data_IF_442639328870
#
_entry.id   IF_442639328870
#
_cell.length_a   1.000
_cell.length_b   1.000
_cell.length_c   1.000
_cell.angle_alpha   90.00
_cell.angle_beta   90.00
_cell.angle_gamma   90.00
#
_symmetry.space_group_name_H-M   'P 1'
#
loop_
_entity.id
_entity.type
_entity.pdbx_description
1 polymer ?
#
# COMPACT_ATOMS: atom_id res chain seq x y z
N UNK A 1 -1.98 13.07 -1.26
CA UNK A 1 -1.70 12.23 -2.70
C UNK A 1 -0.27 11.44 -2.37
N UNK A 2 0.77 12.19 -1.46
CA UNK A 2 2.00 11.78 -1.55
C UNK A 2 2.10 9.83 -1.82
N UNK A 3 0.94 9.71 -1.18
CA UNK A 3 1.29 7.93 -0.51
C UNK A 3 1.31 7.20 -2.37
N UNK A 4 0.84 7.88 -3.00
CA UNK A 4 0.37 7.56 -4.23
C UNK A 4 1.44 7.21 -5.43
N UNK A 5 1.93 8.58 -4.93
CA UNK A 5 3.68 8.93 -5.89
C UNK A 5 4.70 8.14 -5.69
N UNK A 6 4.78 7.46 -4.38
CA UNK A 6 5.34 7.04 -3.39
C UNK A 6 5.61 5.42 -3.66
N UNK A 7 4.35 4.87 -3.79
CA UNK A 7 3.85 3.38 -3.85
C UNK A 7 3.76 2.90 -2.55
N UNK A 8 3.29 3.59 -1.18
CA UNK A 8 3.65 3.31 -0.02
C UNK A 8 1.91 2.81 -0.02
N UNK A 9 0.77 3.31 -0.02
CA UNK A 9 -0.36 2.95 -0.46
C UNK A 9 -0.43 1.67 -0.83
N UNK A 10 0.10 1.14 -2.05
CA UNK A 10 0.26 -0.32 -2.52
C UNK A 10 0.92 -1.20 -1.41
N UNK A 11 1.86 -0.85 -0.98
CA UNK A 11 2.81 -1.71 0.15
C UNK A 11 1.82 -1.54 1.83
N UNK A 12 1.18 -0.82 2.05
CA UNK A 12 -0.09 -1.21 2.91
C UNK A 12 -0.66 -1.87 2.31
N UNK A 13 -1.55 -2.15 1.05
CA UNK A 13 -2.73 -2.75 0.47
C UNK A 13 -2.38 -4.21 0.45
N UNK A 14 -0.52 -4.56 0.17
CA UNK A 14 -0.66 -5.66 0.02
C UNK A 14 0.03 -6.12 1.55
N UNK A 15 0.00 -5.66 2.67
CA UNK A 15 0.31 -5.87 4.05
C UNK A 15 -1.36 -6.55 4.41
N UNK A 16 -1.89 -5.58 4.57
CA UNK A 16 -3.46 -5.29 4.54
C UNK A 16 -4.24 -6.69 3.73
N UNK A 17 -4.09 -7.07 3.04
CA UNK A 17 -4.55 -8.46 1.90
C UNK A 17 -3.45 -9.72 2.51
N UNK A 18 -2.61 -9.22 3.12
CA UNK A 18 -2.04 -10.28 3.77
C UNK A 18 -2.97 -10.77 4.87
N UNK A 19 -3.08 -10.24 5.84
CA UNK A 19 -3.57 -9.87 6.87
C UNK A 19 -5.15 -10.63 6.78
N UNK A 20 -5.65 -10.17 6.16
CA UNK A 20 -7.46 -10.10 5.37
C UNK A 20 -7.66 -11.28 5.15
N UNK A 21 -6.49 -11.82 4.06
CA UNK A 21 -6.97 -13.36 3.39
C UNK A 21 -6.02 -14.28 3.80
N UNK A 22 -4.91 -13.93 4.92
CA UNK A 22 -4.19 -15.23 5.19
C UNK A 22 -3.07 -15.43 4.23
N UNK A 23 -2.95 -14.89 2.93
CA UNK A 23 -2.36 -15.48 2.32
C UNK A 23 -0.63 -14.78 2.14
N UNK A 24 0.28 -16.08 1.76
CA UNK A 24 1.59 -15.52 2.12
C UNK A 24 2.12 -14.23 0.73
N UNK A 25 2.72 -13.61 1.21
CA UNK A 25 3.18 -12.30 0.27
C UNK A 25 3.03 -12.56 -1.18
N UNK A 26 4.04 -13.59 -1.24
CA UNK A 26 4.47 -14.51 -2.81
C UNK A 26 3.51 -14.64 -3.59
N UNK A 27 2.08 -14.55 -2.60
CA UNK A 27 0.75 -15.05 -3.67
C UNK A 27 0.39 -13.65 -4.17
N UNK A 28 0.67 -12.29 -3.60
CA UNK A 28 0.13 -10.98 -4.00
C UNK A 28 0.86 -10.41 -4.84
N UNK A 29 0.65 -10.67 -6.25
CA UNK A 29 1.54 -9.41 -6.90
C UNK A 29 0.27 -8.38 -7.57
N UNK A 30 1.47 -7.24 -7.03
CA UNK A 30 1.37 -5.88 -7.62
C UNK A 30 1.66 -5.35 -8.92
N UNK A 31 0.63 -4.70 -9.99
CA UNK A 31 1.01 -4.52 -11.19
C UNK A 31 0.45 -2.68 -11.28
N UNK A 32 1.26 -2.13 -12.02
CA UNK A 32 0.95 -1.32 -11.94
C UNK A 32 -0.73 -0.70 -13.72
N UNK A 33 -1.42 -0.10 -13.30
CA UNK A 33 -2.57 0.43 -14.00
C UNK A 33 -2.66 1.83 -14.58
N UNK A 34 -2.07 2.37 -15.35
CA UNK A 34 -1.92 3.57 -15.63
C UNK A 34 -3.04 4.35 -15.36
N UNK A 35 -4.45 3.82 -16.33
CA UNK A 35 -5.61 4.10 -16.27
C UNK A 35 -6.53 4.17 -15.35
N UNK A 36 -6.19 3.31 -14.13
CA UNK A 36 -6.44 3.38 -12.64
C UNK A 36 -8.12 2.74 -12.83
N UNK A 37 -8.25 1.76 -13.80
CA UNK A 37 -9.56 1.40 -14.44
C UNK A 37 -9.29 -0.09 -13.46
N UNK A 38 -8.65 -1.20 -13.64
CA UNK A 38 -8.38 -2.87 -12.88
C UNK A 38 -7.99 -2.04 -11.24
N UNK A 39 -8.76 -2.71 -10.49
CA UNK A 39 -8.24 -2.07 -8.67
C UNK A 39 -7.80 -3.55 -7.85
N UNK A 40 -8.73 -4.56 -8.57
CA UNK A 40 -7.78 -5.88 -7.63
C UNK A 40 -8.15 -6.97 -9.03
N UNK A 41 -7.67 -7.96 -8.87
CA UNK A 41 -7.89 -9.42 -9.66
C UNK A 41 -7.28 -10.37 -9.05
N UNK A 42 -7.88 -12.02 -9.13
CA UNK A 42 -7.92 -13.26 -8.34
C UNK A 42 -7.85 -13.98 -9.67
N UNK A 43 -6.14 -14.88 -9.16
CA UNK A 43 -5.92 -15.78 -10.49
C UNK A 43 -6.12 -16.77 -9.47
N UNK A 44 -6.65 -18.12 -10.45
CA UNK A 44 -7.47 -19.40 -10.19
C UNK A 44 -5.99 -20.85 -10.32
N UNK A 45 -6.81 -21.76 -9.81
CA UNK A 45 -5.31 -22.60 -9.88
C UNK A 45 -5.02 -22.93 -11.37
N UNK A 46 -6.45 -22.68 -12.23
CA UNK A 46 -6.35 -22.87 -13.59
C UNK A 46 -5.95 -21.53 -14.63
N UNK A 47 -5.35 -21.22 -14.26
CA UNK A 47 -4.44 -19.52 -14.62
C UNK A 47 -6.04 -18.95 -14.92
N UNK A 48 -7.00 -18.97 -14.63
CA UNK A 48 -8.42 -18.05 -15.18
C UNK A 48 -8.11 -16.80 -13.70
N UNK A 49 -8.33 -15.92 -14.58
CA UNK A 49 -8.38 -14.25 -14.05
C UNK A 49 -9.72 -13.42 -13.95
N UNK A 50 -10.09 -13.52 -12.79
CA UNK A 50 -11.39 -12.90 -12.30
C UNK A 50 -11.10 -11.25 -12.32
N UNK A 51 -11.40 -10.07 -12.52
CA UNK A 51 -10.88 -8.70 -12.11
C UNK A 51 -12.42 -8.15 -11.79
N UNK A 52 -11.86 -7.19 -10.86
CA UNK A 52 -12.96 -6.02 -10.63
C UNK A 52 -12.53 -4.82 -11.31
N UNK A 53 -13.17 -3.97 -12.14
CA UNK A 53 -12.87 -2.79 -12.75
C UNK A 53 -14.12 -1.98 -13.26
N UNK A 54 -13.96 -0.86 -12.66
CA UNK A 54 -14.55 0.47 -12.78
C UNK A 54 -13.99 1.88 -12.57
N UNK A 55 -14.89 3.01 -12.67
CA UNK A 55 -13.98 4.15 -12.62
C UNK A 55 -13.61 4.61 -11.38
N UNK A 56 -12.56 5.23 -11.41
CA UNK A 56 -11.61 5.62 -10.66
C UNK A 56 -11.87 6.22 -9.42
N UNK A 57 -13.02 5.91 -8.94
CA UNK A 57 -13.83 6.42 -7.67
C UNK A 57 -14.51 5.51 -6.60
N UNK A 58 -13.58 6.37 -5.10
CA UNK A 58 -13.66 5.63 -3.84
C UNK A 58 -15.59 5.46 -3.36
N UNK A 59 -16.34 6.41 -4.30
CA UNK A 59 -18.00 5.78 -3.79
C UNK A 59 -18.52 5.01 -4.23
N UNK A 60 -17.68 4.54 -5.53
CA UNK A 60 -18.06 2.37 -5.89
C UNK A 60 -18.45 1.45 -4.67
N UNK A 61 -16.75 1.64 -4.20
CA UNK A 61 -16.68 0.76 -2.67
C UNK A 61 -17.09 1.05 -1.45
N UNK A 62 -17.13 2.28 -1.27
CA UNK A 62 -17.80 2.39 -0.08
C UNK A 62 -19.52 2.58 0.05
N UNK A 63 -20.29 2.71 -1.45
CA UNK A 63 -21.52 2.60 -1.00
C UNK A 63 -21.71 1.22 -1.44
N UNK A 64 -20.95 0.01 -2.03
CA UNK A 64 -20.99 -1.29 -1.62
C UNK A 64 -20.79 -1.58 -0.10
N UNK A 65 -19.92 -1.39 0.35
CA UNK A 65 -19.67 -1.54 2.26
C UNK A 65 -21.06 -0.88 2.52
N UNK A 66 -22.01 0.13 2.36
CA UNK A 66 -22.57 0.47 3.03
C UNK A 66 -24.19 -0.50 3.33
N UNK A 67 -23.94 -0.67 1.87
CA UNK A 67 -25.17 -1.83 1.22
C UNK A 67 -25.01 -2.95 1.07
N UNK A 68 -24.17 -3.60 1.38
CA UNK A 68 -24.19 -4.85 1.26
C UNK A 68 -24.98 -5.75 1.91
N UNK A 69 -25.03 -6.65 1.49
CA UNK A 69 -24.98 -7.43 0.06
C UNK A 69 -25.38 -7.15 -1.50
N UNK A 70 -26.29 -6.41 -1.15
CA UNK A 70 -27.29 -5.63 -2.24
C UNK A 70 -26.14 -4.39 -2.77
N UNK A 71 -26.54 -4.59 -4.24
CA UNK A 71 -25.92 -3.66 -5.26
C UNK A 71 -26.82 -2.73 -5.45
N UNK A 72 -27.13 -1.46 -5.29
CA UNK A 72 -27.87 -0.65 -5.46
C UNK A 72 -27.40 0.26 -6.72
N UNK A 73 -28.50 1.25 -7.51
CA UNK A 73 -28.14 1.86 -8.33
C UNK A 73 -26.73 2.59 -8.28
N UNK A 74 -25.94 2.79 -9.14
CA UNK A 74 -24.39 3.52 -8.79
C UNK A 74 -24.60 5.12 -8.47
N UNK A 75 -24.03 5.52 -8.21
CA UNK A 75 -23.68 7.35 -7.87
C UNK A 75 -22.82 7.93 -8.51
N UNK A 76 -22.46 6.94 -9.76
CA UNK A 76 -20.45 7.14 -10.53
C UNK A 76 -21.15 7.14 -11.85
N UNK A 77 -20.53 7.37 -12.62
CA UNK A 77 -20.93 6.94 -14.33
C UNK A 77 -20.09 5.66 -14.65
N UNK A 78 -20.53 4.91 -15.58
CA UNK A 78 -20.54 4.10 -16.05
C UNK A 78 -19.58 3.55 -16.63
N UNK A 79 -18.41 2.16 -16.80
CA UNK A 79 -17.54 2.54 -17.41
C UNK A 79 -17.38 2.23 -18.95
N UNK A 80 -17.40 2.89 -19.80
CA UNK A 80 -17.37 2.48 -21.26
C UNK A 80 -15.95 2.16 -21.77
N UNK A 81 -16.69 0.67 -22.53
CA UNK A 81 -15.31 -0.27 -22.87
C UNK A 81 -15.02 0.37 -24.14
N UNK A 82 -15.68 0.72 -24.62
CA UNK A 82 -15.60 1.43 -26.33
C UNK A 82 -15.13 2.60 -26.31
N UNK A 83 -14.96 3.46 -25.42
CA UNK A 83 -14.13 4.99 -25.48
C UNK A 83 -12.86 4.56 -24.53
N UNK A 84 -12.54 3.48 -23.47
CA UNK A 84 -11.53 3.19 -23.04
C UNK A 84 -10.69 2.56 -24.15
N UNK A 85 -10.76 1.58 -24.78
CA UNK A 85 -10.09 1.17 -25.63
C UNK A 85 -9.28 0.15 -25.71
N UNK A 86 -8.08 0.10 -24.53
CA UNK A 86 -6.86 -0.21 -24.50
C UNK A 86 -6.41 0.10 -23.00
N UNK A 87 -6.16 -1.21 -22.14
CA UNK A 87 -6.04 -1.22 -20.49
C UNK A 87 -4.27 -1.59 -20.73
N UNK A 88 -3.52 -1.05 -20.13
CA UNK A 88 -1.66 -1.22 -19.95
C UNK A 88 -1.12 -1.50 -18.44
N UNK A 89 -0.71 -2.46 -18.85
CA UNK A 89 -0.26 -2.81 -17.55
C UNK A 89 1.08 -2.77 -17.63
N UNK A 90 1.90 -2.47 -16.37
CA UNK A 90 3.52 -2.55 -16.45
C UNK A 90 3.46 -3.23 -14.66
N UNK A 91 4.90 -3.42 -14.98
CA UNK A 91 5.88 -4.16 -13.47
C UNK A 91 6.08 -2.93 -12.90
N UNK A 92 5.67 -3.19 -11.34
CA UNK A 92 6.30 -1.64 -10.20
C UNK A 92 7.54 -1.91 -10.41
N UNK A 93 8.45 -1.30 -10.42
CA UNK A 93 9.66 -0.52 -9.78
C UNK A 93 9.99 -0.16 -8.92
N UNK A 94 10.43 -1.64 -8.36
CA UNK A 94 11.03 -1.54 -7.07
C UNK A 94 12.36 -0.60 -6.21
N UNK A 95 13.26 -0.56 -7.33
CA UNK A 95 14.45 0.28 -7.01
C UNK A 95 13.86 1.93 -7.17
N UNK A 96 12.65 2.06 -7.98
CA UNK A 96 12.41 3.68 -7.92
C UNK A 96 11.78 3.94 -6.96
N UNK A 97 10.51 2.74 -6.52
CA UNK A 97 9.51 3.02 -5.54
C UNK A 97 10.01 2.24 -4.30
N UNK A 98 10.75 2.97 -3.65
CA UNK A 98 11.32 2.28 -2.13
C UNK A 98 10.64 1.87 -1.17
N UNK A 99 9.41 3.20 -0.74
CA UNK A 99 8.44 2.66 -0.26
C UNK A 99 8.09 1.49 -0.38
N UNK A 100 7.82 0.82 -1.70
CA UNK A 100 6.77 -0.76 -2.29
C UNK A 100 8.00 -2.08 -1.61
N UNK A 101 9.34 -1.41 -1.81
CA UNK A 101 9.79 -2.40 -1.01
C UNK A 101 10.04 -2.28 0.35
N UNK A 102 10.70 -1.16 0.85
CA UNK A 102 10.57 -1.57 2.04
C UNK A 102 8.83 -2.37 2.64
N UNK A 103 7.98 -1.53 2.54
CA UNK A 103 6.56 -2.76 3.12
C UNK A 103 6.80 -4.22 2.70
N UNK A 104 6.95 -4.66 1.55
CA UNK A 104 7.65 -6.07 0.93
C UNK A 104 8.50 -6.63 2.01
N UNK A 105 9.67 -5.93 2.56
CA UNK A 105 10.81 -6.06 3.30
C UNK A 105 9.98 -6.67 4.57
N UNK A 106 9.07 -5.80 5.12
CA UNK A 106 8.44 -5.38 6.48
C UNK A 106 7.33 -6.58 6.84
N UNK A 107 6.49 -6.74 5.82
CA UNK A 107 5.51 -8.31 5.97
C UNK A 107 6.51 -9.16 5.88
N UNK A 108 7.69 -9.31 5.24
CA UNK A 108 8.61 -10.60 5.45
C UNK A 108 9.16 -10.65 6.78
N UNK A 109 9.56 -9.88 7.59
CA UNK A 109 10.19 -9.58 8.67
C UNK A 109 9.38 -9.98 9.56
N UNK A 110 8.03 -9.65 9.42
CA UNK A 110 6.70 -9.92 10.63
C UNK A 110 6.86 -9.17 11.84
N UNK A 111 6.43 -9.35 12.66
CA UNK A 111 6.35 -8.68 14.03
C UNK A 111 6.00 -7.48 13.81
N UNK A 112 6.57 -6.33 14.04
CA UNK A 112 6.50 -4.82 14.45
C UNK A 112 6.93 -4.17 13.36
N UNK A 113 8.30 -4.93 12.19
CA UNK A 113 7.67 -4.70 10.93
C UNK A 113 6.80 -3.09 10.12
N UNK A 114 5.72 -4.11 9.85
CA UNK A 114 4.31 -3.00 9.42
C UNK A 114 4.69 -1.76 10.11
N UNK A 115 3.99 -2.13 11.07
CA UNK A 115 4.09 -0.60 11.65
C UNK A 115 4.94 0.75 12.43
N UNK A 116 6.32 -0.16 12.43
CA UNK A 116 7.37 0.95 11.85
C UNK A 116 7.53 1.06 10.36
N UNK A 117 7.41 0.66 9.45
CA UNK A 117 7.23 1.15 8.04
C UNK A 117 6.04 2.46 8.06
N UNK A 118 5.16 2.14 8.46
CA UNK A 118 3.86 3.18 8.28
C UNK A 118 4.32 4.35 9.13
N UNK A 119 4.13 4.18 10.79
CA UNK A 119 5.04 5.13 11.44
C UNK A 119 6.20 6.01 10.61
N UNK A 120 7.06 5.09 10.47
CA UNK A 120 8.42 5.94 9.32
C UNK A 120 7.81 7.11 8.14
N UNK A 121 6.94 6.31 7.40
CA UNK A 121 6.23 6.77 6.45
C UNK A 121 5.16 8.27 6.63
N UNK A 122 4.55 8.15 7.53
CA UNK A 122 3.77 9.35 8.38
C UNK A 122 4.91 10.67 8.87
N UNK A 123 5.60 10.21 9.34
CA UNK A 123 6.42 10.90 9.69
C UNK A 123 7.58 11.57 8.76
N UNK A 124 7.80 11.17 7.69
CA UNK A 124 8.95 11.34 6.44
C UNK A 124 7.80 12.32 5.91
N UNK A 125 6.54 11.90 5.38
CA UNK A 125 5.51 13.10 4.55
C UNK A 125 5.13 13.82 5.48
N UNK A 126 5.15 14.17 6.84
CA UNK A 126 5.32 15.32 7.47
C UNK A 126 6.50 16.20 7.17
N UNK A 127 7.21 15.69 7.46
CA UNK A 127 8.71 16.50 7.29
C UNK A 127 8.56 16.78 5.96
N UNK A 128 8.32 16.32 4.97
CA UNK A 128 8.94 16.48 3.08
C UNK A 128 7.47 18.02 3.36
N UNK A 129 6.45 18.03 3.64
CA UNK A 129 5.13 18.64 3.65
C UNK A 129 5.44 20.30 4.61
N UNK A 130 6.61 19.98 5.14
CA UNK A 130 7.11 21.06 6.34
C UNK A 130 7.98 21.49 5.24
N UNK A 131 8.98 20.89 4.66
CA UNK A 131 9.90 21.61 3.59
C UNK A 131 11.13 21.10 4.11
N UNK A 132 11.51 20.15 4.78
CA UNK A 132 12.32 19.83 5.93
C UNK A 132 13.14 18.66 5.14
N UNK A 133 12.76 17.39 3.82
CA UNK A 133 13.29 17.37 3.50
C UNK A 133 12.82 16.82 1.81
N UNK A 134 13.54 16.26 1.19
CA UNK A 134 13.42 16.10 -0.63
C UNK A 134 12.15 14.82 -0.33
N UNK A 135 11.62 14.76 -1.59
CA UNK A 135 10.78 13.78 -1.70
C UNK A 135 11.36 12.47 -2.39
N UNK A 136 12.64 12.31 -2.24
CA UNK A 136 13.25 11.14 -2.32
C UNK A 136 13.40 10.70 -0.93
N UNK A 137 13.77 11.25 -0.32
CA UNK A 137 14.34 10.84 1.54
C UNK A 137 12.64 10.72 2.29
N UNK A 138 11.54 10.63 1.43
CA UNK A 138 10.84 9.42 2.22
C UNK A 138 10.85 8.33 2.02
N UNK A 139 11.21 7.55 0.56
CA UNK A 139 11.68 6.31 0.72
C UNK A 139 12.82 6.01 1.68
N UNK A 140 13.93 6.66 1.44
CA UNK A 140 15.51 6.42 1.88
C UNK A 140 15.20 6.34 3.26
N UNK A 141 14.18 6.90 4.22
CA UNK A 141 13.83 6.86 5.43
C UNK A 141 13.03 5.87 6.15
N UNK A 142 12.45 5.83 5.20
CA UNK A 142 11.02 4.16 5.26
C UNK A 142 12.25 3.28 5.64
N UNK A 143 12.90 2.86 4.22
CA UNK A 143 13.60 1.56 3.93
C UNK A 143 14.76 1.58 5.20
N UNK A 144 15.50 2.49 5.74
CA UNK A 144 16.34 2.71 6.70
C UNK A 144 16.11 2.16 8.28
N UNK A 145 14.37 2.41 8.26
CA UNK A 145 13.80 1.90 9.90
C UNK A 145 13.33 0.73 9.30
N UNK A 146 13.17 0.14 8.48
CA UNK A 146 12.69 -0.98 8.40
C UNK A 146 13.70 -1.85 8.06
N UNK A 147 14.98 -1.72 7.92
CA UNK A 147 16.36 -2.11 7.78
C UNK A 147 17.07 -2.41 9.65
N UNK A 148 16.40 -1.48 10.47
CA UNK A 148 16.58 -1.43 11.68
C UNK A 148 16.34 -2.65 12.35
N UNK A 149 16.91 -3.26 12.55
CA UNK A 149 16.78 -5.22 13.33
C UNK A 149 15.38 -5.02 14.87
N UNK A 150 15.42 -3.13 15.17
CA UNK A 150 14.83 -2.91 16.46
C UNK A 150 13.08 -3.62 16.46
N UNK A 151 12.53 -3.92 15.37
CA UNK A 151 11.08 -4.27 15.28
C UNK A 151 10.66 -5.69 14.95
N UNK A 152 11.28 -6.74 15.36
CA UNK A 152 11.00 -8.03 15.15
C UNK A 152 10.47 -8.70 16.69
N UNK A 153 9.78 -10.02 16.59
CA UNK A 153 9.57 -10.59 17.61
C UNK A 153 7.85 -10.83 17.67
N UNK A 154 8.00 -11.27 19.30
CA UNK A 154 6.05 -11.28 19.92
C UNK A 154 6.04 -9.80 20.02
N UNK A 155 5.13 -9.67 19.96
CA UNK A 155 4.29 -8.01 20.64
C UNK A 155 2.93 -7.66 21.05
N UNK A 156 2.69 -7.18 22.03
CA UNK A 156 1.97 -6.88 22.86
C UNK A 156 1.09 -5.32 22.10
N UNK A 157 0.11 -5.14 22.21
CA UNK A 157 -0.64 -3.43 21.82
C UNK A 157 0.37 -2.49 22.45
N UNK A 158 1.08 -2.75 23.63
CA UNK A 158 1.75 -1.65 23.93
C UNK A 158 2.61 -1.60 23.55
N UNK A 159 3.99 -2.75 22.45
CA UNK A 159 4.73 -2.25 21.77
C UNK A 159 4.50 -1.77 20.41
N UNK A 160 2.97 -2.11 20.04
CA UNK A 160 2.94 -1.16 18.93
C UNK A 160 2.83 0.08 19.05
N UNK A 161 2.24 0.67 20.15
CA UNK A 161 2.49 2.06 20.08
C UNK A 161 3.89 2.62 20.08
N UNK A 162 4.51 1.68 21.12
CA UNK A 162 6.11 2.26 21.20
C UNK A 162 7.19 2.04 19.76
N UNK A 163 6.60 1.10 19.10
CA UNK A 163 7.25 1.16 17.82
C UNK A 163 7.14 2.00 17.22
N UNK A 164 5.59 2.53 17.18
CA UNK A 164 5.06 4.04 16.15
C UNK A 164 5.81 4.89 16.67
N UNK A 165 6.30 5.45 18.04
CA UNK A 165 7.21 6.07 18.30
C UNK A 165 8.65 6.15 17.78
N UNK A 166 8.81 4.91 18.10
CA UNK A 166 10.83 4.70 17.70
C UNK A 166 10.62 5.05 16.01
N UNK A 167 10.21 4.33 15.88
CA UNK A 167 10.06 4.43 14.21
C UNK A 167 10.13 5.71 13.64
N UNK A 168 9.12 6.70 14.48
CA UNK A 168 8.86 8.20 14.14
C UNK A 168 10.56 9.06 15.09
N UNK A 169 10.51 8.93 15.91
CA UNK A 169 12.11 9.72 16.22
C UNK A 169 13.28 9.08 15.39
N UNK A 170 13.26 7.73 15.09
CA UNK A 170 14.35 7.70 14.08
C UNK A 170 14.58 8.33 12.97
N UNK A 171 13.12 8.58 12.13
CA UNK A 171 13.19 9.74 11.27
C UNK A 171 13.63 11.30 11.48
N UNK A 172 12.96 11.27 12.75
CA UNK A 172 13.44 12.49 12.80
C UNK A 172 15.30 13.21 13.52
N UNK A 173 15.81 11.97 13.54
CA UNK A 173 17.08 11.68 13.99
C UNK A 173 18.12 11.79 12.52
N UNK A 174 16.92 11.07 11.78
CA UNK A 174 18.25 10.70 10.46
C UNK A 174 18.23 12.02 9.68
N UNK A 175 17.33 12.98 9.74
CA UNK A 175 17.42 14.35 8.87
C UNK A 175 18.51 15.06 8.51
#
# INVERSE_FOLDING_TARGET
MLFRSTLMNKGLELIEAVWLFGLPPEKIQIVVQRQSIVHSAVQFSDHSVIAQLGVPDMRIPIQYALTYPKRVPGVVPELDFAALKVLTFDVADEETFRCLAACKKAIKKGGLGPCAANGANEEAVKLFLEDKIGFLDIGRLVEAVVDSDRFGGDYTLSDVYECDRMAREFVRAHL
#
